data_IF_298384149480
#
_entry.id   IF_298384149480
#
_cell.length_a   1.000
_cell.length_b   1.000
_cell.length_c   1.000
_cell.angle_alpha   90.00
_cell.angle_beta   90.00
_cell.angle_gamma   90.00
#
_symmetry.space_group_name_H-M   'P 1'
#
loop_
_entity.id
_entity.type
_entity.pdbx_description
1 polymer ?
#
# COMPACT_ATOMS: atom_id res chain seq x y z
N UNK A 1 18.68 -29.51 -15.83
CA UNK A 1 19.72 -29.40 -14.15
C UNK A 1 20.13 -27.39 -14.96
N UNK A 2 20.58 -27.04 -15.59
CA UNK A 2 21.51 -25.98 -15.60
C UNK A 2 20.07 -24.70 -15.70
N UNK A 3 18.71 -25.10 -17.01
CA UNK A 3 18.18 -24.10 -16.55
C UNK A 3 17.18 -23.68 -15.11
N UNK A 4 17.34 -24.74 -13.84
CA UNK A 4 16.98 -24.36 -13.02
C UNK A 4 18.09 -23.67 -11.87
N UNK A 5 19.43 -24.23 -11.87
CA UNK A 5 20.44 -23.27 -11.54
C UNK A 5 20.12 -21.86 -12.28
N UNK A 6 20.12 -21.52 -13.47
CA UNK A 6 20.10 -20.01 -14.42
C UNK A 6 18.95 -19.23 -13.16
N UNK A 7 17.69 -19.74 -13.56
CA UNK A 7 16.56 -19.20 -13.02
C UNK A 7 16.92 -18.67 -11.10
N UNK A 8 17.28 -19.85 -10.69
CA UNK A 8 17.64 -19.54 -9.10
C UNK A 8 18.35 -18.82 -8.78
N UNK A 9 19.73 -18.76 -9.82
CA UNK A 9 20.71 -17.41 -9.62
C UNK A 9 19.96 -16.04 -10.09
N UNK A 10 19.51 -16.22 -11.04
CA UNK A 10 18.73 -14.76 -11.57
C UNK A 10 17.97 -14.29 -10.41
N UNK A 11 16.65 -14.98 -9.84
CA UNK A 11 15.76 -14.55 -9.05
C UNK A 11 16.40 -14.40 -7.63
N UNK A 12 17.51 -14.63 -7.29
CA UNK A 12 18.52 -14.12 -6.01
C UNK A 12 19.02 -13.13 -6.31
N UNK A 13 19.41 -12.37 -7.49
CA UNK A 13 19.72 -11.40 -7.63
C UNK A 13 19.54 -10.23 -7.41
N UNK A 14 19.50 -9.27 -6.35
CA UNK A 14 19.28 -7.60 -6.53
C UNK A 14 18.75 -6.97 -7.51
N UNK A 15 19.81 -6.85 -8.44
CA UNK A 15 19.61 -6.02 -9.42
C UNK A 15 18.03 -6.99 -10.32
N UNK A 16 18.44 -7.83 -10.75
CA UNK A 16 17.27 -8.55 -11.01
C UNK A 16 15.76 -8.26 -10.48
N UNK A 17 16.00 -8.45 -9.21
CA UNK A 17 14.34 -7.67 -8.54
C UNK A 17 14.18 -6.20 -8.50
N UNK A 18 15.18 -5.39 -8.68
CA UNK A 18 15.05 -4.12 -8.72
C UNK A 18 14.39 -3.54 -10.31
N UNK A 19 14.70 -4.21 -11.40
CA UNK A 19 14.15 -4.06 -12.87
C UNK A 19 12.91 -4.73 -13.26
N UNK A 20 12.51 -5.70 -12.26
CA UNK A 20 11.20 -5.82 -12.21
C UNK A 20 10.29 -4.85 -11.12
N UNK A 21 10.82 -4.50 -10.17
CA UNK A 21 10.01 -3.84 -9.29
C UNK A 21 10.12 -2.11 -9.69
N UNK A 22 11.25 -1.60 -10.12
CA UNK A 22 11.24 -0.24 -10.39
C UNK A 22 10.47 0.18 -11.15
N UNK A 23 9.46 -0.21 -12.55
CA UNK A 23 8.97 0.31 -13.43
C UNK A 23 7.52 0.36 -12.82
N UNK A 24 7.28 -0.81 -11.73
CA UNK A 24 6.59 -0.66 -10.59
C UNK A 24 6.01 0.44 -10.06
N UNK A 25 7.28 0.91 -9.26
CA UNK A 25 7.00 1.78 -8.34
C UNK A 25 7.27 3.26 -8.54
N UNK A 26 7.81 3.30 -9.63
CA UNK A 26 8.24 4.66 -10.73
C UNK A 26 7.05 5.28 -11.88
N UNK A 27 5.86 4.16 -12.20
CA UNK A 27 5.59 4.92 -12.86
C UNK A 27 4.34 5.80 -13.19
N UNK A 28 4.46 6.21 -11.63
CA UNK A 28 3.51 7.61 -11.42
C UNK A 28 4.53 8.59 -10.76
N UNK A 29 4.78 9.90 -11.42
CA UNK A 29 5.31 10.54 -10.72
C UNK A 29 4.98 11.37 -9.51
N UNK A 30 5.63 11.60 -8.72
CA UNK A 30 4.69 12.05 -7.01
C UNK A 30 5.43 13.22 -6.20
N UNK A 31 5.05 13.40 -5.70
CA UNK A 31 5.76 14.65 -4.97
C UNK A 31 5.14 14.24 -3.22
N UNK A 32 6.39 14.36 -2.59
CA UNK A 32 6.45 14.57 -1.11
C UNK A 32 6.13 15.23 -0.33
N UNK A 33 5.78 16.61 -1.04
CA UNK A 33 5.81 17.92 -0.73
C UNK A 33 3.75 18.05 -0.11
N UNK A 34 3.41 18.68 0.81
CA UNK A 34 1.71 18.98 0.90
C UNK A 34 1.47 20.08 0.84
N UNK A 35 2.13 21.32 -0.37
CA UNK A 35 2.08 22.07 -0.82
C UNK A 35 1.07 22.39 -1.54
N UNK A 36 -0.15 22.66 -1.78
CA UNK A 36 -1.39 22.76 -3.04
C UNK A 36 -2.30 21.48 -2.34
N UNK A 37 -2.09 20.73 -1.36
CA UNK A 37 -3.13 19.64 -1.21
C UNK A 37 -4.40 20.20 0.31
N UNK A 38 -3.77 21.29 0.27
CA UNK A 38 -5.05 21.87 1.86
C UNK A 38 -6.58 21.88 0.88
N UNK A 39 -6.50 21.73 -0.08
CA UNK A 39 -8.35 21.44 -0.90
C UNK A 39 -8.58 19.90 -0.77
N UNK A 40 -7.53 19.34 -0.66
CA UNK A 40 -8.13 17.55 -0.18
C UNK A 40 -8.90 17.19 0.64
N UNK A 41 -10.24 16.34 0.61
CA UNK A 41 -10.76 16.35 1.05
C UNK A 41 -10.94 15.04 2.65
N UNK A 42 -10.13 13.81 1.98
CA UNK A 42 -9.69 12.59 2.51
C UNK A 42 -8.22 12.30 2.29
N UNK A 43 -7.92 11.57 3.42
CA UNK A 43 -6.45 10.58 3.13
C UNK A 43 -7.19 9.19 3.21
N UNK A 44 -7.29 8.62 2.14
CA UNK A 44 -7.21 7.25 1.75
C UNK A 44 -6.05 6.23 1.83
N UNK A 45 -6.24 5.41 2.99
CA UNK A 45 -4.83 4.20 3.26
C UNK A 45 -5.78 2.94 3.26
N UNK A 46 -5.69 2.33 1.37
CA UNK A 46 -5.94 0.74 1.87
C UNK A 46 -4.93 -0.17 2.55
N UNK A 47 -5.88 -1.30 3.03
CA UNK A 47 -5.29 -2.27 4.15
C UNK A 47 -4.35 -3.18 3.47
N UNK A 48 -3.31 -3.21 4.00
CA UNK A 48 -2.12 -4.32 3.83
C UNK A 48 -2.36 -5.82 4.60
N UNK A 49 -1.54 -5.88 5.96
CA UNK A 49 -1.60 -7.41 6.73
C UNK A 49 -1.38 -6.48 8.23
N UNK A 50 -1.76 -7.70 8.93
CA UNK A 50 -2.10 -7.82 10.44
C UNK A 50 -1.69 -8.89 10.96
N UNK A 51 -0.63 -9.38 11.63
CA UNK A 51 -0.51 -10.80 11.73
C UNK A 51 -1.08 -10.68 13.24
N UNK A 52 -2.01 -12.11 12.91
CA UNK A 52 -3.63 -12.37 14.35
C UNK A 52 -2.78 -13.45 14.89
N UNK A 53 -1.61 -14.46 14.39
CA UNK A 53 -0.88 -15.52 14.97
C UNK A 53 -0.04 -15.57 15.84
N UNK A 54 0.49 -16.30 16.68
CA UNK A 54 1.34 -16.38 17.86
C UNK A 54 1.20 -15.48 18.76
N UNK A 55 2.14 -15.58 19.51
CA UNK A 55 2.74 -14.30 20.83
C UNK A 55 3.69 -13.68 21.12
N UNK A 56 3.15 -12.49 19.90
CA UNK A 56 4.24 -11.37 19.65
C UNK A 56 3.76 -9.96 20.25
N UNK A 57 4.66 -9.08 20.51
CA UNK A 57 4.33 -7.77 20.41
C UNK A 57 2.99 -7.15 19.93
N UNK A 58 2.29 -5.89 19.97
CA UNK A 58 1.58 -5.33 19.30
C UNK A 58 2.14 -5.05 17.88
N UNK A 59 3.13 -4.41 17.73
CA UNK A 59 3.77 -3.58 17.13
C UNK A 59 4.35 -4.74 15.90
N UNK A 60 5.25 -6.04 16.61
CA UNK A 60 5.50 -6.55 15.40
C UNK A 60 4.30 -7.46 14.94
N UNK A 61 3.03 -7.38 15.29
CA UNK A 61 1.57 -7.61 14.23
C UNK A 61 1.28 -7.19 12.88
N UNK A 62 2.10 -5.35 13.14
CA UNK A 62 1.96 -5.34 12.05
C UNK A 62 3.16 -5.33 10.83
N UNK A 63 2.78 -5.71 9.25
CA UNK A 63 3.52 -6.01 8.08
C UNK A 63 4.19 -4.52 7.89
N UNK A 64 5.17 -4.43 7.28
CA UNK A 64 5.96 -3.43 6.72
C UNK A 64 5.01 -2.30 6.10
N UNK A 65 4.30 -2.61 5.10
CA UNK A 65 3.41 -2.16 4.10
C UNK A 65 2.20 -1.23 4.91
N UNK A 66 1.79 -2.09 6.22
CA UNK A 66 0.80 -1.37 7.10
C UNK A 66 1.38 -0.02 8.15
N UNK A 67 2.41 -0.62 8.85
CA UNK A 67 3.09 0.48 9.19
C UNK A 67 3.76 1.66 8.03
N UNK A 68 4.38 1.40 7.11
CA UNK A 68 4.46 2.54 6.36
C UNK A 68 3.52 3.67 6.45
N UNK A 69 2.18 2.68 5.54
CA UNK A 69 1.01 3.69 5.08
C UNK A 69 0.50 3.86 5.96
N UNK A 70 0.17 3.29 7.44
CA UNK A 70 -0.71 4.09 8.37
C UNK A 70 0.34 5.58 9.29
N UNK A 71 1.63 5.05 9.28
CA UNK A 71 2.70 6.41 9.64
C UNK A 71 2.75 7.90 8.94
N UNK A 72 2.61 7.23 7.52
CA UNK A 72 2.74 8.53 6.20
C UNK A 72 1.30 9.36 6.31
N UNK A 73 -0.35 8.48 6.60
CA UNK A 73 -0.97 8.44 6.65
C UNK A 73 -1.65 9.75 7.97
N UNK A 74 -1.10 9.27 8.82
CA UNK A 74 -0.99 10.34 10.03
C UNK A 74 -0.47 11.35 9.89
N UNK A 75 0.79 11.30 9.58
CA UNK A 75 1.63 12.69 9.34
C UNK A 75 0.68 13.78 8.33
N UNK A 76 0.49 13.26 7.09
CA UNK A 76 -0.58 14.24 6.34
C UNK A 76 -1.92 14.51 7.23
N UNK A 77 -2.56 13.34 7.79
CA UNK A 77 -3.83 13.81 8.62
C UNK A 77 -3.29 14.91 9.55
N UNK A 78 -2.59 15.13 10.72
CA UNK A 78 -2.24 15.55 11.83
C UNK A 78 -1.60 17.40 10.88
N UNK A 79 -1.15 16.87 9.25
CA UNK A 79 -0.28 18.14 8.87
C UNK A 79 -1.29 19.45 8.07
N UNK A 80 -2.11 18.36 7.34
CA UNK A 80 -3.39 18.61 6.89
C UNK A 80 -4.67 19.43 7.80
N UNK A 81 -4.90 18.58 8.86
CA UNK A 81 -6.13 18.41 9.32
C UNK A 81 -7.12 18.00 8.68
N UNK A 82 -6.65 16.48 8.09
CA UNK A 82 -7.74 15.79 6.81
C UNK A 82 -8.05 14.63 7.51
N UNK A 83 -9.00 14.14 7.38
CA UNK A 83 -9.88 13.22 7.59
C UNK A 83 -8.94 11.68 6.91
N UNK A 84 -8.47 10.33 7.28
CA UNK A 84 -8.53 9.07 7.14
C UNK A 84 -9.64 8.49 6.84
N UNK A 85 -9.66 7.69 6.43
CA UNK A 85 -10.76 6.81 5.44
C UNK A 85 -10.22 5.47 5.77
N UNK A 86 -10.39 5.00 7.06
CA UNK A 86 -9.65 3.76 7.52
C UNK A 86 -10.12 2.15 7.36
N UNK A 87 -9.72 1.17 5.86
CA UNK A 87 -10.30 0.64 5.43
C UNK A 87 -9.93 -0.65 5.36
N UNK A 88 -10.96 -1.77 5.52
CA UNK A 88 -10.16 -3.13 5.46
C UNK A 88 -11.03 -4.13 6.61
N UNK A 89 -11.54 -4.90 5.66
CA UNK A 89 -13.01 -5.73 6.88
C UNK A 89 -11.65 -7.04 7.76
N UNK A 90 -12.58 -7.77 7.69
CA UNK A 90 -12.37 -9.48 7.82
C UNK A 90 -11.33 -10.24 7.47
N UNK A 91 -10.38 -10.19 6.57
CA UNK A 91 -9.31 -10.79 5.91
C UNK A 91 -8.53 -11.29 6.88
N UNK A 92 -8.03 -11.41 7.83
CA UNK A 92 -6.93 -11.76 8.33
C UNK A 92 -7.37 -13.03 8.66
N UNK A 93 -6.32 -13.83 9.31
CA UNK A 93 -6.09 -15.24 10.05
C UNK A 93 -7.45 -15.51 10.96
N UNK A 94 -7.40 -14.70 11.61
CA UNK A 94 -8.74 -14.66 12.81
C UNK A 94 -9.49 -14.14 12.04
N UNK A 95 -11.01 -14.24 11.48
CA UNK A 95 -11.77 -13.77 11.16
C UNK A 95 -12.62 -12.73 12.07
N UNK A 96 -12.40 -13.08 12.85
CA UNK A 96 -12.85 -12.17 14.06
C UNK A 96 -12.08 -10.67 14.85
N UNK A 97 -10.89 -10.44 13.72
CA UNK A 97 -10.47 -9.76 13.53
C UNK A 97 -10.97 -8.90 13.00
N UNK A 98 -11.39 -7.31 13.21
CA UNK A 98 -11.28 -6.38 11.74
C UNK A 98 -10.12 -5.67 11.85
N UNK A 99 -9.09 -5.32 10.98
CA UNK A 99 -8.55 -4.76 10.00
C UNK A 99 -8.20 -3.58 10.49
N UNK A 100 -9.28 -3.12 10.03
CA UNK A 100 -9.43 -1.34 10.16
C UNK A 100 -9.80 -0.78 11.82
N UNK A 101 -10.25 -1.78 12.33
CA UNK A 101 -10.43 -1.88 13.74
C UNK A 101 -9.38 -1.31 14.56
N UNK A 102 -7.72 -2.33 13.76
CA UNK A 102 -6.75 -2.33 14.74
C UNK A 102 -6.14 -1.17 13.89
N UNK A 103 -6.36 -0.62 12.81
CA UNK A 103 -5.44 0.72 12.41
C UNK A 103 -6.04 1.36 12.80
N UNK A 104 -7.29 2.13 13.41
CA UNK A 104 -7.79 2.90 13.61
C UNK A 104 -7.11 3.01 14.95
N UNK A 105 -7.07 2.46 16.08
CA UNK A 105 -6.26 2.23 17.07
C UNK A 105 -4.99 2.41 17.43
N UNK A 106 -4.25 2.22 16.80
CA UNK A 106 -2.52 2.47 15.90
C UNK A 106 -2.85 4.04 15.15
N UNK A 107 -3.65 4.61 14.74
CA UNK A 107 -3.73 5.88 14.55
C UNK A 107 -3.95 6.80 15.44
N UNK A 108 -4.95 6.38 16.73
CA UNK A 108 -5.25 6.89 17.86
C UNK A 108 -3.33 6.99 18.33
N UNK A 109 -3.05 5.94 18.64
CA UNK A 109 -1.53 5.76 19.15
C UNK A 109 -0.75 6.79 18.83
N UNK A 110 -1.06 6.75 17.45
CA UNK A 110 0.07 7.48 16.59
C UNK A 110 -0.37 9.24 16.89
N UNK A 111 -1.63 9.63 17.48
CA UNK A 111 -1.77 10.99 17.45
C UNK A 111 -2.57 11.46 16.61
N UNK A 112 -3.38 10.64 16.00
CA UNK A 112 -4.25 11.16 14.99
C UNK A 112 -5.57 11.66 16.39
N UNK A 113 -6.19 12.72 15.84
CA UNK A 113 -7.13 13.31 16.40
C UNK A 113 -8.53 12.07 15.65
N UNK A 114 -9.00 12.00 16.68
CA UNK A 114 -10.50 10.86 16.49
C UNK A 114 -11.03 11.89 15.85
N UNK A 115 -11.73 13.38 15.48
CA UNK A 115 -12.28 13.60 14.97
C UNK A 115 -11.90 13.31 13.57
N UNK A 116 -10.57 12.76 13.33
CA UNK A 116 -9.90 13.06 11.80
C UNK A 116 -9.98 11.48 11.48
N UNK A 117 -10.64 10.84 12.06
CA UNK A 117 -10.47 8.76 11.72
C UNK A 117 -12.06 8.40 11.54
N UNK A 118 -12.06 8.20 10.17
CA UNK A 118 -13.33 7.47 9.95
C UNK A 118 -13.61 5.63 9.46
N UNK A 119 -14.47 4.94 10.42
CA UNK A 119 -13.95 3.90 10.45
C UNK A 119 -14.90 3.01 9.30
N UNK A 120 -13.81 2.73 8.61
CA UNK A 120 -14.75 1.49 7.16
C UNK A 120 -14.52 0.26 7.57
N UNK A 121 -15.27 -0.56 8.69
CA UNK A 121 -14.61 -1.88 8.30
C UNK A 121 -15.34 -2.74 7.56
N UNK A 122 -15.09 -2.56 6.39
CA UNK A 122 -15.14 -3.52 5.02
C UNK A 122 -14.33 -2.99 4.04
N UNK A 123 -14.99 -4.46 3.09
CA UNK A 123 -13.35 -4.63 2.28
C UNK A 123 -12.69 -6.05 2.45
N UNK A 124 -12.12 -6.93 1.67
CA UNK A 124 -11.35 -7.66 1.76
C UNK A 124 -10.27 -7.83 0.62
N UNK A 125 -10.62 -6.72 -0.47
CA UNK A 125 -9.61 -6.56 -1.38
C UNK A 125 -9.81 -5.41 -1.58
N UNK A 126 -8.89 -4.59 -2.56
CA UNK A 126 -8.53 -3.51 -2.83
C UNK A 126 -10.09 -2.94 -3.72
N UNK A 127 -10.58 -3.60 -4.71
CA UNK A 127 -12.05 -3.42 -4.92
C UNK A 127 -12.90 -2.81 -4.53
N UNK A 128 -13.39 -3.90 -2.89
CA UNK A 128 -14.62 -4.11 -2.06
C UNK A 128 -13.80 -3.01 -1.15
N UNK A 129 -13.18 -2.71 -0.81
CA UNK A 129 -12.64 -1.48 -0.22
C UNK A 129 -12.40 -0.42 -0.78
N UNK A 130 -12.13 -0.26 -2.20
CA UNK A 130 -13.02 0.94 -3.06
C UNK A 130 -14.28 1.19 -3.20
N UNK A 131 -15.16 0.38 -3.07
CA UNK A 131 -16.24 0.44 -3.07
C UNK A 131 -16.80 0.92 -1.76
N UNK A 132 -16.83 0.01 -0.68
CA UNK A 132 -16.66 0.42 0.80
C UNK A 132 -17.01 2.07 0.84
N UNK A 133 -15.70 3.02 0.86
CA UNK A 133 -15.89 4.29 0.71
C UNK A 133 -16.43 5.11 -0.43
N UNK A 134 -16.27 4.07 -1.78
CA UNK A 134 -17.58 5.04 -2.69
C UNK A 134 -18.25 6.21 -1.98
N UNK A 135 -18.84 6.50 -1.62
CA UNK A 135 -19.89 7.39 -0.71
C UNK A 135 -18.97 8.61 -0.10
N UNK A 136 -17.75 8.06 0.35
CA UNK A 136 -17.36 9.70 1.01
C UNK A 136 -17.01 9.98 -0.46
N UNK A 137 -15.68 9.53 -1.74
CA UNK A 137 -14.88 9.82 -2.42
C UNK A 137 -15.54 10.42 -3.44
N UNK A 138 -16.83 10.04 -3.50
CA UNK A 138 -17.48 10.88 -4.99
C UNK A 138 -17.51 11.95 -5.08
N UNK A 139 -16.75 12.75 -6.21
CA UNK A 139 -16.68 14.11 -6.66
C UNK A 139 -15.91 14.74 -5.36
N UNK A 140 -14.76 14.04 -4.73
CA UNK A 140 -14.12 14.24 -4.10
C UNK A 140 -12.48 14.33 -4.16
N UNK A 141 -11.79 14.85 -4.11
CA UNK A 141 -10.41 15.46 -3.98
C UNK A 141 -9.89 14.51 -2.61
N UNK A 142 -8.94 13.12 -3.43
CA UNK A 142 -7.97 12.61 -1.94
C UNK A 142 -6.94 12.18 -1.72
N UNK A 143 -5.84 12.19 -0.66
CA UNK A 143 -4.73 11.83 -1.15
C UNK A 143 -4.60 10.09 -0.68
N UNK A 144 -4.08 9.45 -1.94
CA UNK A 144 -3.98 8.31 -1.69
C UNK A 144 -2.43 7.68 -1.04
N UNK A 145 -2.62 7.27 0.22
CA UNK A 145 -1.03 6.50 0.88
C UNK A 145 -1.30 5.24 0.34
N UNK A 146 -0.32 4.17 -0.34
CA UNK A 146 -0.63 3.10 -0.19
C UNK A 146 1.04 2.81 -1.38
N UNK A 147 1.53 1.21 -0.79
CA UNK A 147 3.12 1.14 -1.39
C UNK A 147 2.99 1.00 -2.78
N UNK A 148 3.94 1.63 -2.98
CA UNK A 148 4.69 2.27 -4.31
C UNK A 148 4.14 0.79 -5.31
N UNK A 149 4.50 0.27 -5.54
CA UNK A 149 4.43 -0.84 -6.37
C UNK A 149 2.59 -1.08 -6.84
N UNK A 150 1.92 -0.98 -5.50
CA UNK A 150 0.46 -1.03 -5.53
C UNK A 150 -0.25 0.00 -5.88
N UNK A 151 0.34 1.17 -5.96
CA UNK A 151 -0.27 2.98 -6.24
C UNK A 151 -0.96 3.06 -7.80
N UNK A 152 -0.44 2.72 -8.80
CA UNK A 152 -0.90 2.15 -10.11
C UNK A 152 -2.53 2.04 -9.98
N UNK A 153 -2.34 0.44 -9.13
CA UNK A 153 -3.77 -0.45 -9.13
C UNK A 153 -4.71 0.54 -8.36
N UNK A 154 -4.58 0.84 -7.31
CA UNK A 154 -5.09 1.29 -6.01
C UNK A 154 -5.64 2.88 -6.62
N UNK A 155 -4.87 3.59 -7.44
CA UNK A 155 -5.01 4.65 -8.53
C UNK A 155 -6.23 4.71 -9.33
N UNK A 156 -6.23 3.64 -10.31
CA UNK A 156 -6.99 3.41 -11.19
C UNK A 156 -8.32 3.12 -10.39
N UNK A 157 -8.46 2.26 -9.70
CA UNK A 157 -10.20 1.82 -8.87
C UNK A 157 -10.52 3.05 -8.01
N UNK A 158 -9.82 3.85 -7.95
CA UNK A 158 -9.82 5.18 -7.09
C UNK A 158 -10.72 6.44 -7.86
N UNK A 159 -10.08 6.19 -9.22
CA UNK A 159 -10.30 7.35 -10.55
C UNK A 159 -11.75 7.21 -11.23
N UNK A 160 -12.34 6.22 -10.57
CA UNK A 160 -13.74 5.82 -11.41
C UNK A 160 -14.81 6.79 -10.50
N UNK A 161 -14.54 7.36 -9.49
CA UNK A 161 -15.24 8.07 -8.38
C UNK A 161 -15.00 9.59 -7.56
N UNK A 162 -13.49 9.51 -7.97
CA UNK A 162 -12.70 10.56 -6.91
C UNK A 162 -12.24 11.61 -8.72
N UNK A 163 -12.36 12.82 -8.16
CA UNK A 163 -12.72 14.05 -8.87
C UNK A 163 -11.01 14.09 -9.19
N UNK A 164 -10.36 13.93 -7.95
CA UNK A 164 -9.03 14.23 -8.07
C UNK A 164 -8.17 13.33 -7.05
N UNK A 165 -6.84 12.74 -7.29
CA UNK A 165 -6.32 11.98 -6.98
C UNK A 165 -4.96 12.50 -6.65
N UNK A 166 -4.29 13.10 -4.89
CA UNK A 166 -3.24 13.42 -4.86
C UNK A 166 -2.01 11.44 -4.50
N UNK A 167 -0.82 11.30 -4.60
CA UNK A 167 -0.17 10.16 -4.57
C UNK A 167 0.96 10.53 -3.56
N UNK A 168 0.87 9.75 -2.20
CA UNK A 168 1.37 9.51 -1.50
C UNK A 168 2.32 7.78 -1.57
N UNK A 169 3.29 7.04 -2.11
CA UNK A 169 3.58 6.20 -2.36
C UNK A 169 4.78 5.80 -1.26
N UNK A 170 4.41 4.52 -0.64
CA UNK A 170 5.52 4.15 0.62
C UNK A 170 6.04 2.62 0.38
N UNK A 171 6.74 2.16 1.29
CA UNK A 171 6.89 0.82 0.96
C UNK A 171 7.95 0.64 -0.03
N UNK A 172 9.00 1.23 -0.71
CA UNK A 172 9.83 0.79 -1.69
C UNK A 172 10.22 -0.31 -1.43
N UNK A 173 10.63 -1.01 -2.32
CA UNK A 173 11.17 -2.08 -2.25
C UNK A 173 12.66 -2.33 -3.02
N UNK A 174 12.49 -1.24 -4.87
CA UNK A 174 13.45 -1.50 -5.64
C UNK A 174 14.84 -0.48 -4.52
N UNK A 175 15.96 -0.46 -5.26
CA UNK A 175 17.13 0.49 -5.00
C UNK A 175 16.58 2.05 -5.23
N UNK A 176 15.32 2.33 -6.00
CA UNK A 176 15.50 3.69 -6.61
C UNK A 176 16.67 4.23 -7.90
N UNK A 177 17.08 3.42 -8.15
CA UNK A 177 17.83 3.21 -9.63
C UNK A 177 17.77 2.05 -10.38
N UNK A 178 17.90 1.95 -11.32
CA UNK A 178 18.17 1.06 -12.89
C UNK A 178 19.58 1.03 -13.22
N UNK A 179 20.83 1.83 -12.23
CA UNK A 179 22.18 1.51 -12.86
C UNK A 179 22.86 0.50 -12.26
N UNK A 180 23.16 -0.48 -13.51
CA UNK A 180 23.36 -1.83 -13.01
C UNK A 180 24.98 -2.00 -12.19
N UNK A 181 24.12 -3.15 -10.91
CA UNK A 181 25.17 -3.01 -9.58
C UNK A 181 25.42 -4.97 -9.46
N UNK A 182 26.27 -5.56 -8.97
CA UNK A 182 25.96 -6.40 -8.92
C UNK A 182 26.34 -7.00 -7.41
N UNK A 183 25.74 -7.81 -6.76
CA UNK A 183 25.55 -8.20 -5.15
C UNK A 183 25.53 -9.60 -4.93
N UNK A 184 26.11 -9.96 -3.69
CA UNK A 184 25.90 -11.57 -3.62
C UNK A 184 24.28 -12.02 -3.47
N UNK A 185 24.13 -13.40 -4.15
CA UNK A 185 22.52 -13.65 -4.09
C UNK A 185 21.94 -13.68 -2.59
N UNK A 186 20.54 -13.40 -2.72
CA UNK A 186 20.06 -13.19 -1.62
C UNK A 186 18.14 -13.64 -1.46
N UNK A 187 18.08 -14.19 -0.40
CA UNK A 187 17.05 -14.67 -0.37
C UNK A 187 15.79 -13.32 -0.22
N UNK A 188 16.01 -12.10 0.31
CA UNK A 188 15.34 -10.98 0.13
C UNK A 188 14.75 -10.90 -1.59
N UNK A 189 15.86 -10.80 -2.37
CA UNK A 189 15.59 -10.54 -4.01
C UNK A 189 14.61 -11.30 -4.30
N UNK A 190 14.51 -13.03 -4.04
CA UNK A 190 13.52 -13.72 -4.33
C UNK A 190 12.01 -13.02 -3.72
N UNK A 191 11.89 -12.89 -2.68
CA UNK A 191 10.46 -12.04 -1.57
C UNK A 191 10.35 -10.82 -2.65
N UNK A 192 11.43 -10.07 -3.26
CA UNK A 192 11.51 -8.73 -4.80
C UNK A 192 10.50 -9.20 -5.45
N UNK A 193 10.66 -10.15 -6.33
CA UNK A 193 10.49 -11.09 -6.89
C UNK A 193 9.28 -11.73 -7.25
N UNK A 194 9.44 -12.08 -6.12
CA UNK A 194 7.76 -12.37 -5.69
C UNK A 194 6.57 -11.24 -5.61
N UNK A 195 6.50 -10.16 -4.59
CA UNK A 195 6.08 -8.76 -4.80
C UNK A 195 5.94 -8.57 -6.30
N UNK A 196 6.84 -8.31 -7.12
CA UNK A 196 6.80 -7.98 -8.69
C UNK A 196 5.65 -8.66 -9.30
N UNK A 197 6.23 -9.82 -8.94
CA UNK A 197 5.01 -11.09 -9.87
C UNK A 197 3.54 -10.86 -9.50
N UNK A 198 3.39 -11.06 -7.97
CA UNK A 198 2.28 -10.53 -8.02
C UNK A 198 1.60 -9.48 -8.12
N UNK A 199 2.22 -8.03 -8.20
CA UNK A 199 1.61 -6.90 -8.66
C UNK A 199 1.11 -7.10 -10.25
N UNK A 200 2.40 -7.54 -11.16
CA UNK A 200 2.00 -7.84 -12.46
C UNK A 200 0.71 -8.59 -12.84
N UNK A 201 0.55 -10.12 -11.86
CA UNK A 201 -0.62 -10.62 -11.84
C UNK A 201 -1.73 -10.04 -11.70
N UNK A 202 -1.67 -9.25 -10.81
CA UNK A 202 -3.26 -8.51 -10.24
C UNK A 202 -3.54 -7.31 -10.96
N UNK A 203 -2.39 -6.58 -11.68
CA UNK A 203 -2.83 -5.66 -12.96
C UNK A 203 -3.34 -6.29 -14.23
N UNK A 204 -2.98 -7.56 -14.37
CA UNK A 204 -3.26 -8.63 -15.70
C UNK A 204 -4.83 -8.56 -15.34
N UNK A 205 -5.13 -9.17 -14.44
CA UNK A 205 -6.51 -9.17 -13.94
C UNK A 205 -7.33 -8.48 -13.82
N UNK A 206 -7.04 -7.29 -12.93
CA UNK A 206 -7.84 -5.93 -13.41
C UNK A 206 -8.01 -5.89 -14.82
N UNK A 207 -7.00 -5.72 -15.57
CA UNK A 207 -7.36 -5.44 -17.42
C UNK A 207 -8.27 -6.58 -17.98
N UNK A 208 -8.30 -7.70 -17.56
CA UNK A 208 -9.08 -8.86 -17.78
C UNK A 208 -10.71 -9.20 -17.28
N UNK A 209 -10.96 -8.16 -16.33
CA UNK A 209 -12.17 -8.15 -15.34
C UNK A 209 -12.88 -6.59 -15.80
N UNK A 210 -12.30 -5.72 -16.37
CA UNK A 210 -12.85 -4.54 -16.07
C UNK A 210 -13.42 -4.22 -17.68
#
# INVERSE_FOLDING_TARGET
MYSVISLALLTTQPYFADLLLYPLEHEIAYSETVEGLEGTDFIVSPACYYSTVGNVSEISRWSHCSLQRLVQASKLSKELDKPILVTGGNFLHDPDINYSQKAYDLLLELGVSRKNLILVAKGTDTASEVESIKSYITKKSVILVTSATHMKRASLLLSEHCNEINIFPVDFHSSGSLAPYLKIPSVSAIRRVEIAIYEYGARVKYFLLS
#
